data_IF_018794269443
#
_entry.id   IF_018794269443
#
_cell.length_a   1.000
_cell.length_b   1.000
_cell.length_c   1.000
_cell.angle_alpha   90.00
_cell.angle_beta   90.00
_cell.angle_gamma   90.00
#
_symmetry.space_group_name_H-M   'P 1'
#
loop_
_entity.id
_entity.type
_entity.pdbx_description
1 polymer ?
#
# COMPACT_ATOMS: atom_id res chain seq x y z
N UNK A 1 -32.81 34.00 -20.22
CA UNK A 1 -32.69 32.42 -19.65
C UNK A 1 -33.40 32.16 -18.70
N UNK A 2 -34.37 31.38 -18.67
CA UNK A 2 -35.67 31.70 -17.78
C UNK A 2 -35.04 31.08 -15.97
N UNK A 3 -35.44 31.24 -14.98
CA UNK A 3 -35.05 31.06 -13.83
C UNK A 3 -35.06 29.47 -13.69
N UNK A 4 -36.24 28.44 -14.39
CA UNK A 4 -36.10 26.90 -13.82
C UNK A 4 -34.45 26.43 -14.53
N UNK A 5 -34.53 26.85 -16.04
CA UNK A 5 -33.23 26.26 -16.39
C UNK A 5 -32.00 26.55 -15.64
N UNK A 6 -31.87 27.43 -14.92
CA UNK A 6 -30.71 27.94 -14.11
C UNK A 6 -30.68 26.65 -13.33
N UNK A 7 -31.86 26.46 -12.33
CA UNK A 7 -31.72 25.44 -11.01
C UNK A 7 -32.06 24.21 -11.58
N UNK A 8 -32.41 23.85 -13.13
CA UNK A 8 -32.17 22.24 -13.93
C UNK A 8 -30.06 22.19 -13.60
N UNK A 9 -29.53 23.01 -13.92
CA UNK A 9 -28.24 23.49 -14.55
C UNK A 9 -27.33 23.36 -13.23
N UNK A 10 -27.76 23.93 -12.41
CA UNK A 10 -26.94 24.06 -11.04
C UNK A 10 -27.35 22.37 -10.44
N UNK A 11 -28.80 21.92 -10.53
CA UNK A 11 -28.65 20.55 -9.68
C UNK A 11 -27.91 19.67 -10.51
N UNK A 12 -27.58 19.73 -12.14
CA UNK A 12 -27.08 18.73 -13.02
C UNK A 12 -25.38 18.76 -12.13
N UNK A 13 -25.18 20.11 -11.88
CA UNK A 13 -23.72 20.24 -12.19
C UNK A 13 -23.57 19.98 -10.49
N UNK A 14 -24.33 19.97 -9.40
CA UNK A 14 -24.08 19.26 -8.25
C UNK A 14 -24.28 18.28 -8.09
N UNK A 15 -24.89 17.36 -9.16
CA UNK A 15 -24.75 15.70 -8.97
C UNK A 15 -23.80 15.71 -9.51
N UNK A 16 -23.53 15.93 -10.58
CA UNK A 16 -21.50 15.82 -11.33
C UNK A 16 -20.52 15.96 -10.18
N UNK A 17 -20.70 16.75 -9.41
CA UNK A 17 -19.65 17.06 -8.19
C UNK A 17 -19.68 16.19 -7.15
N UNK A 18 -20.95 15.79 -7.15
CA UNK A 18 -21.46 14.63 -5.76
C UNK A 18 -21.05 12.88 -6.25
N UNK A 19 -21.64 13.36 -7.70
CA UNK A 19 -20.95 11.35 -8.46
C UNK A 19 -19.46 11.27 -8.36
N UNK A 20 -19.45 10.57 -7.60
CA UNK A 20 -17.90 10.06 -7.05
C UNK A 20 -16.43 10.42 -6.33
N UNK A 21 -16.90 10.62 -4.85
CA UNK A 21 -15.47 9.98 -3.78
C UNK A 21 -16.11 8.31 -4.18
N UNK A 22 -16.09 7.54 -4.73
CA UNK A 22 -15.52 6.11 -4.16
C UNK A 22 -14.44 6.46 -3.19
N UNK A 23 -14.98 6.25 -1.84
CA UNK A 23 -13.62 6.31 -0.82
C UNK A 23 -13.13 5.09 -1.41
N UNK A 24 -11.76 4.63 -1.44
CA UNK A 24 -10.99 3.49 -1.47
C UNK A 24 -11.07 2.51 -0.29
N UNK A 25 -11.25 1.48 -0.62
CA UNK A 25 -11.69 0.84 0.69
C UNK A 25 -10.33 0.79 1.61
N UNK A 26 -10.44 0.47 2.48
CA UNK A 26 -9.17 0.38 3.94
C UNK A 26 -8.24 -0.84 3.54
N UNK A 27 -7.23 -0.95 3.19
CA UNK A 27 -6.38 -2.21 2.85
C UNK A 27 -5.51 -2.34 3.73
N UNK A 28 -6.10 -3.21 4.82
CA UNK A 28 -4.81 -3.49 5.68
C UNK A 28 -4.10 -4.90 5.63
N UNK A 29 -2.89 -4.92 4.64
CA UNK A 29 -1.82 -6.18 4.54
C UNK A 29 -0.96 -6.60 5.58
N UNK A 30 -1.19 -7.98 5.83
CA UNK A 30 -0.33 -8.91 6.83
C UNK A 30 0.43 -9.98 6.10
N UNK A 31 1.54 -10.61 6.53
CA UNK A 31 2.07 -11.35 5.98
C UNK A 31 3.51 -11.63 6.33
N UNK A 32 4.59 -12.12 5.06
CA UNK A 32 5.91 -12.22 4.83
C UNK A 32 6.60 -11.51 3.55
N UNK A 33 7.62 -11.71 3.14
CA UNK A 33 8.33 -10.99 2.01
C UNK A 33 7.47 -11.66 0.75
N UNK A 34 6.12 -12.00 0.45
CA UNK A 34 5.33 -11.94 -0.65
C UNK A 34 4.38 -11.05 -0.53
N UNK A 35 4.09 -10.30 0.80
CA UNK A 35 3.23 -9.18 0.44
C UNK A 35 4.04 -8.12 1.29
N UNK A 36 5.22 -8.00 1.12
CA UNK A 36 5.73 -6.69 1.97
C UNK A 36 5.97 -6.36 0.80
N UNK A 37 6.27 -5.10 1.20
CA UNK A 37 5.79 -3.66 0.45
C UNK A 37 7.47 -2.47 0.92
N UNK A 38 8.00 -3.26 1.17
CA UNK A 38 9.27 -2.34 1.94
C UNK A 38 9.21 -2.38 3.75
N UNK A 39 8.58 -2.73 4.53
CA UNK A 39 8.52 -2.56 5.84
C UNK A 39 10.26 -2.63 6.39
N UNK A 40 10.70 -3.89 5.51
CA UNK A 40 12.19 -4.33 6.07
C UNK A 40 13.42 -3.11 6.01
N UNK A 41 13.04 -2.48 5.16
CA UNK A 41 13.89 -0.96 5.19
C UNK A 41 14.09 -0.44 6.44
N UNK A 42 12.70 -0.45 6.94
CA UNK A 42 13.20 0.35 8.07
C UNK A 42 13.61 -0.82 9.46
N UNK A 43 13.82 -2.09 9.18
CA UNK A 43 14.36 -2.39 10.59
C UNK A 43 15.87 -2.96 10.49
N UNK A 44 16.32 -3.58 11.58
CA UNK A 44 17.63 -3.90 11.27
C UNK A 44 17.90 -5.10 10.98
N UNK A 45 17.49 -5.84 9.91
CA UNK A 45 17.49 -7.00 9.61
C UNK A 45 18.97 -7.33 8.12
N UNK A 46 19.14 -8.49 7.69
CA UNK A 46 19.42 -8.82 6.79
C UNK A 46 18.12 -8.96 5.27
N UNK A 47 17.14 -9.47 5.63
CA UNK A 47 16.06 -9.91 4.55
C UNK A 47 15.55 -8.42 4.04
N UNK A 48 16.02 -8.17 3.23
CA UNK A 48 15.82 -6.33 2.85
C UNK A 48 15.70 -6.76 0.88
N UNK A 49 15.11 -6.34 0.82
CA UNK A 49 15.09 -6.18 -1.19
C UNK A 49 15.36 -4.68 -1.43
N UNK A 50 16.10 -4.12 -1.07
CA UNK A 50 16.50 -2.97 -1.15
C UNK A 50 18.15 -2.58 -2.23
N UNK A 51 17.94 -3.79 -3.26
CA UNK A 51 19.42 -3.79 -3.99
C UNK A 51 18.48 -4.71 -5.28
N UNK A 52 19.15 -4.81 -6.38
CA UNK A 52 18.85 -5.96 -7.58
C UNK A 52 19.56 -7.02 -7.35
N UNK A 53 18.38 -7.95 -7.84
CA UNK A 53 17.24 -7.93 -9.54
C UNK A 53 16.05 -7.01 -8.86
N UNK A 54 15.84 -6.82 -7.60
CA UNK A 54 14.21 -6.22 -6.96
C UNK A 54 14.44 -5.01 -7.62
N UNK A 55 12.84 -4.55 -7.97
CA UNK A 55 12.27 -3.30 -8.80
C UNK A 55 13.36 -3.22 -10.25
N UNK A 56 13.69 -4.37 -11.01
CA UNK A 56 13.93 -3.63 -12.48
C UNK A 56 12.50 -3.38 -13.29
N UNK A 57 11.83 -4.13 -13.23
CA UNK A 57 10.67 -4.09 -13.88
C UNK A 57 9.32 -3.07 -13.14
N UNK A 58 9.29 -2.72 -12.11
CA UNK A 58 8.75 -1.69 -11.33
C UNK A 58 9.14 -0.40 -12.44
N UNK A 59 8.06 1.04 -12.28
CA UNK A 59 7.57 1.93 -12.77
C UNK A 59 9.20 2.75 -12.62
N UNK A 60 9.73 2.97 -11.48
CA UNK A 60 11.23 3.30 -11.13
C UNK A 60 12.02 3.02 -11.64
N UNK A 61 12.25 1.49 -11.82
CA UNK A 61 13.46 0.76 -12.40
C UNK A 61 14.45 1.17 -11.37
N UNK A 62 13.87 0.70 -9.92
CA UNK A 62 14.74 1.14 -8.76
C UNK A 62 14.15 0.21 -7.67
N UNK A 63 15.47 -0.36 -6.40
CA UNK A 63 14.89 -1.05 -5.70
C UNK A 63 13.91 -0.91 -4.80
N UNK A 64 12.96 -1.10 -4.47
CA UNK A 64 11.55 -1.07 -3.94
C UNK A 64 11.18 -1.12 -2.26
N UNK A 65 12.12 -2.71 -1.95
CA UNK A 65 11.66 -3.22 -0.61
C UNK A 65 10.35 -4.08 -0.85
N UNK A 66 10.04 -4.52 -1.89
CA UNK A 66 9.64 -5.98 -2.65
C UNK A 66 10.52 -7.01 -3.14
N UNK A 67 10.16 -7.83 -2.25
CA UNK A 67 10.81 -9.03 -3.10
C UNK A 67 10.48 -9.81 -4.19
N UNK A 68 10.10 -8.66 -5.39
CA UNK A 68 9.88 -8.95 -6.54
C UNK A 68 10.39 -8.10 -7.56
N UNK A 69 10.62 -8.25 -8.74
CA UNK A 69 10.91 -7.06 -10.41
C UNK A 69 10.37 -6.15 -10.05
N UNK A 70 9.09 -6.27 -9.90
CA UNK A 70 8.11 -5.31 -10.18
C UNK A 70 6.72 -5.07 -8.70
N UNK A 71 5.73 -4.94 -9.30
CA UNK A 71 4.53 -5.06 -8.91
C UNK A 71 4.30 -6.54 -7.67
N UNK A 72 3.99 -6.37 -6.25
CA UNK A 72 3.96 -7.72 -5.59
C UNK A 72 1.89 -7.58 -5.62
N UNK A 73 1.71 -9.02 -4.54
CA UNK A 73 0.26 -8.99 -4.74
C UNK A 73 -0.78 -7.77 -4.23
N UNK A 74 -0.12 -7.04 -3.09
CA UNK A 74 -0.84 -6.13 -2.91
C UNK A 74 -0.47 -4.82 -3.52
N UNK A 75 0.34 -4.45 -4.34
CA UNK A 75 -0.44 -3.67 -5.66
C UNK A 75 -1.00 -3.88 -6.85
N UNK A 76 -1.36 -5.02 -6.76
CA UNK A 76 -2.30 -5.55 -7.69
C UNK A 76 -3.74 -5.72 -7.38
N UNK A 77 -3.72 -5.88 -5.81
CA UNK A 77 -4.65 -5.52 -5.13
C UNK A 77 -5.73 -4.37 -5.18
N UNK A 78 -4.37 -3.57 -4.89
CA UNK A 78 -4.66 -1.86 -4.14
C UNK A 78 -5.22 -1.11 -5.80
N UNK A 79 -4.62 -1.82 -7.39
CA UNK A 79 -5.09 -1.44 -8.04
C UNK A 79 -6.84 -1.43 -8.59
N UNK A 80 -6.91 -3.14 -8.17
CA UNK A 80 -8.25 -3.78 -8.33
C UNK A 80 -9.29 -3.08 -7.44
N UNK A 81 -9.06 -2.51 -6.14
CA UNK A 81 -9.86 -1.84 -5.49
C UNK A 81 -10.12 -0.42 -5.34
N UNK A 82 -9.82 0.13 -6.68
CA UNK A 82 -9.68 1.76 -7.00
C UNK A 82 -8.65 2.22 -5.98
N UNK A 83 -7.82 1.51 -4.71
CA UNK A 83 -6.62 2.37 -3.93
C UNK A 83 -5.35 2.93 -5.54
N UNK A 84 -5.24 3.96 -5.38
CA UNK A 84 -4.21 4.56 -5.80
C UNK A 84 -2.90 4.23 -6.06
N UNK A 85 -2.26 4.02 -4.52
CA UNK A 85 -1.03 3.30 -4.04
C UNK A 85 -1.80 2.12 -3.56
N UNK A 86 -0.38 1.47 -3.30
CA UNK A 86 -0.33 0.19 -2.49
C UNK A 86 -0.26 1.12 -0.86
N UNK A 87 -0.48 0.29 -0.01
CA UNK A 87 -0.58 0.51 1.43
C UNK A 87 0.48 0.46 2.10
N UNK A 88 1.32 1.63 2.65
CA UNK A 88 2.41 2.03 2.70
C UNK A 88 2.86 1.08 3.44
N UNK A 89 4.47 0.57 3.94
CA UNK A 89 4.91 0.16 4.93
C UNK A 89 4.76 0.71 6.18
N UNK A 90 4.00 -0.35 7.09
CA UNK A 90 3.63 0.30 8.85
C UNK A 90 4.74 1.45 9.45
N UNK A 91 6.39 1.43 9.04
CA UNK A 91 7.21 1.86 9.72
C UNK A 91 7.66 3.32 8.60
N UNK A 92 6.96 3.15 7.94
CA UNK A 92 7.00 4.57 6.89
C UNK A 92 6.82 5.88 7.69
N UNK A 93 7.98 7.17 7.40
CA UNK A 93 7.68 7.95 8.41
C UNK A 93 6.34 8.51 7.22
N UNK A 94 6.24 8.27 6.25
CA UNK A 94 5.43 9.00 5.28
C UNK A 94 3.69 8.33 6.00
N UNK A 95 3.61 7.34 6.64
CA UNK A 95 2.46 6.77 7.01
C UNK A 95 1.54 8.05 8.24
N UNK A 96 1.36 9.04 8.24
CA UNK A 96 0.45 9.51 8.97
C UNK A 96 -0.88 9.04 8.83
N UNK A 97 -1.62 10.16 10.06
CA UNK A 97 -2.73 9.52 10.82
C UNK A 97 -3.80 9.28 9.28
N UNK A 98 -4.05 10.41 8.50
CA UNK A 98 -4.91 10.38 7.73
C UNK A 98 -4.10 8.93 6.39
N UNK A 99 -3.04 8.83 6.41
CA UNK A 99 -2.65 7.82 5.06
C UNK A 99 -3.30 6.13 6.09
N UNK A 100 -3.37 6.27 7.25
CA UNK A 100 -3.41 5.18 8.15
C UNK A 100 -4.43 4.39 8.03
N UNK A 101 -5.81 5.42 8.05
CA UNK A 101 -7.30 5.77 7.72
C UNK A 101 -7.37 4.65 6.26
N UNK A 102 -6.56 5.13 5.47
CA UNK A 102 -6.56 4.70 3.87
C UNK A 102 -6.45 2.90 3.85
N UNK A 103 -5.47 2.46 4.75
CA UNK A 103 -4.70 1.31 5.19
C UNK A 103 -3.37 1.39 5.56
N UNK A 104 -2.84 0.09 5.70
CA UNK A 104 -0.97 -0.21 6.18
C UNK A 104 -0.80 -1.64 5.85
N UNK A 105 0.45 -1.30 5.79
CA UNK A 105 1.01 -2.88 5.08
C UNK A 105 2.15 -3.51 6.43
N UNK A 106 1.66 -4.62 6.83
CA UNK A 106 2.38 -4.80 8.49
C UNK A 106 3.04 -5.96 8.07
N UNK A 107 3.30 -6.28 6.87
CA UNK A 107 4.04 -7.75 6.39
C UNK A 107 5.67 -7.21 6.62
N UNK A 108 6.29 -8.42 6.80
CA UNK A 108 8.17 -8.22 6.95
C UNK A 108 8.57 -9.60 6.82
N UNK A 109 9.52 -9.64 5.90
CA UNK A 109 10.19 -10.42 5.30
C UNK A 109 11.23 -11.16 6.61
N UNK A 110 11.33 -12.50 6.57
CA UNK A 110 11.78 -13.21 7.60
C UNK A 110 10.37 -13.42 8.78
N UNK A 111 9.47 -13.06 8.72
CA UNK A 111 8.44 -13.73 9.41
C UNK A 111 8.18 -15.04 9.15
N UNK A 112 8.63 -15.66 10.28
CA UNK A 112 8.12 -17.47 10.36
C UNK A 112 6.92 -17.78 11.53
N UNK A 113 6.50 -19.01 10.90
CA UNK A 113 5.53 -19.21 11.39
C UNK A 113 5.96 -20.31 12.62
N UNK A 114 6.79 -20.60 12.46
CA UNK A 114 8.02 -21.42 13.25
C UNK A 114 8.48 -20.51 14.07
N UNK A 115 9.06 -20.57 15.57
CA UNK A 115 9.92 -19.39 16.12
C UNK A 115 11.49 -19.77 16.22
N UNK A 116 11.88 -20.97 15.33
CA UNK A 116 13.27 -21.45 14.72
C UNK A 116 13.35 -20.44 13.05
N UNK A 117 12.21 -20.42 12.70
CA UNK A 117 12.54 -19.71 11.42
C UNK A 117 12.63 -18.05 11.32
N UNK A 118 11.86 -17.64 12.78
CA UNK A 118 11.73 -15.88 12.75
C UNK A 118 13.05 -15.68 13.37
N UNK A 119 13.43 -16.87 14.08
CA UNK A 119 14.47 -15.93 15.17
C UNK A 119 15.73 -15.39 14.20
N UNK A 120 16.05 -16.05 12.91
CA UNK A 120 17.33 -15.49 12.04
C UNK A 120 16.91 -13.96 11.79
N UNK A 121 15.92 -13.38 12.02
CA UNK A 121 15.68 -11.91 11.07
C UNK A 121 15.55 -10.93 12.23
N UNK A 122 15.40 -11.65 13.36
CA UNK A 122 14.62 -10.16 14.30
C UNK A 122 13.38 -10.07 14.26
N UNK A 123 12.19 -10.92 14.44
CA UNK A 123 10.90 -10.57 14.61
C UNK A 123 10.37 -9.80 15.79
N UNK A 124 9.83 -8.54 15.36
CA UNK A 124 9.50 -7.37 16.26
C UNK A 124 7.90 -6.94 15.98
N UNK A 125 6.84 -7.37 15.13
CA UNK A 125 5.91 -6.91 14.34
C UNK A 125 4.72 -7.24 14.97
N UNK A 126 4.69 -8.70 15.50
CA UNK A 126 3.22 -9.02 15.68
C UNK A 126 2.94 -9.69 17.11
N UNK A 127 3.33 -8.71 18.03
CA UNK A 127 2.73 -9.40 20.02
C UNK A 127 2.53 -7.28 20.24
#
# INVERSE_FOLDING_TARGET
MSPHYRILLAFVLATLLVVRRVEARAFFVFGDSLVDVGNNNYLATTARADAPPYGLDYPTHRPTGRFSNGFNIPDLISQKIGGRESPLPYLSPELNGERLLVGANFASAGVGILNDTGIQFVSFIMT
#
